data_IF_196852276210
#
_entry.id   IF_196852276210
#
_cell.length_a   1.000
_cell.length_b   1.000
_cell.length_c   1.000
_cell.angle_alpha   90.00
_cell.angle_beta   90.00
_cell.angle_gamma   90.00
#
_symmetry.space_group_name_H-M   'P 1'
#
loop_
_entity.id
_entity.type
_entity.pdbx_description
1 polymer ?
#
# COMPACT_ATOMS: atom_id res chain seq x y z
N UNK A 1 -2.21 23.32 11.23
CA UNK A 1 -1.59 24.39 10.28
C UNK A 1 -2.91 25.33 9.51
N UNK A 2 -2.90 26.55 9.11
CA UNK A 2 -4.52 27.11 8.47
C UNK A 2 -4.11 27.68 7.60
N UNK A 3 -4.25 28.15 6.72
CA UNK A 3 -4.08 28.66 5.10
C UNK A 3 -4.17 29.67 5.11
N UNK A 4 -3.52 30.68 6.51
CA UNK A 4 -2.85 31.95 7.15
C UNK A 4 -1.40 31.91 7.65
N UNK A 5 -1.30 30.67 7.61
CA UNK A 5 0.32 30.31 7.87
C UNK A 5 1.02 30.68 7.36
N UNK A 6 1.96 31.54 7.26
CA UNK A 6 3.35 32.06 6.51
C UNK A 6 4.03 31.33 6.05
N UNK A 7 4.39 30.02 6.69
CA UNK A 7 5.21 29.19 6.17
C UNK A 7 4.34 28.54 4.72
N UNK A 8 3.20 28.27 4.72
CA UNK A 8 2.15 27.75 4.15
C UNK A 8 2.24 28.92 3.00
N UNK A 9 1.87 29.89 3.19
CA UNK A 9 2.07 31.14 2.13
C UNK A 9 3.25 31.03 1.13
N UNK A 10 4.31 31.19 2.01
CA UNK A 10 5.54 31.07 1.32
C UNK A 10 5.93 29.51 0.82
N UNK A 11 5.32 29.12 0.63
CA UNK A 11 5.47 27.31 0.14
C UNK A 11 5.11 27.10 -1.17
N UNK A 12 3.57 27.96 -0.89
CA UNK A 12 2.68 28.31 -2.01
C UNK A 12 3.32 29.14 -3.75
N UNK A 13 4.14 30.33 -2.75
CA UNK A 13 4.62 31.22 -3.76
C UNK A 13 5.86 30.14 -4.55
N UNK A 14 6.87 29.51 -4.26
CA UNK A 14 7.40 28.15 -4.74
C UNK A 14 7.11 27.53 -5.51
N UNK A 15 5.79 26.87 -5.03
CA UNK A 15 4.87 25.68 -5.64
C UNK A 15 4.13 26.15 -7.04
N UNK A 16 3.63 27.43 -6.72
CA UNK A 16 2.52 27.70 -7.52
C UNK A 16 3.38 28.07 -8.76
N UNK A 17 2.57 26.91 -10.04
CA UNK A 17 2.61 27.40 -11.69
C UNK A 17 1.64 27.69 -12.44
N UNK A 18 1.64 28.25 -13.56
CA UNK A 18 0.45 27.74 -14.69
C UNK A 18 -0.57 26.12 -14.62
N UNK A 19 0.74 25.53 -14.48
CA UNK A 19 0.41 23.77 -14.82
C UNK A 19 -0.52 23.54 -13.51
N UNK A 20 -0.27 24.05 -12.23
CA UNK A 20 -0.77 23.94 -10.78
C UNK A 20 -2.50 24.17 -10.87
N UNK A 21 -3.16 22.67 -10.84
CA UNK A 21 -4.47 23.22 -10.85
C UNK A 21 -4.71 22.92 -9.05
N UNK A 22 -4.07 22.28 -8.23
CA UNK A 22 -4.39 22.39 -6.99
C UNK A 22 -3.25 22.13 -5.95
N UNK A 23 -3.12 22.54 -4.76
CA UNK A 23 -2.19 21.97 -3.77
C UNK A 23 -2.83 21.34 -2.10
N UNK A 24 -2.70 20.34 -1.73
CA UNK A 24 -2.66 19.47 -0.91
C UNK A 24 -1.72 19.24 0.29
N UNK A 25 -1.94 19.67 1.68
CA UNK A 25 -1.02 19.17 2.71
C UNK A 25 -1.66 17.25 2.68
N UNK A 26 -0.92 16.85 3.11
CA UNK A 26 -1.36 15.47 3.68
C UNK A 26 -0.35 14.76 4.34
N UNK A 27 -0.52 13.29 4.72
CA UNK A 27 0.50 12.73 5.77
C UNK A 27 -0.04 13.92 7.45
N UNK A 28 0.88 13.01 8.54
CA UNK A 28 1.13 13.70 9.70
C UNK A 28 0.04 15.20 10.09
N UNK A 29 0.62 16.27 9.04
CA UNK A 29 0.18 17.60 9.39
C UNK A 29 -1.35 17.64 9.05
N UNK A 30 -1.64 17.08 7.89
CA UNK A 30 -2.68 16.82 7.81
C UNK A 30 -3.88 16.55 8.47
N UNK A 31 -3.67 15.37 9.49
CA UNK A 31 -4.29 14.94 10.82
C UNK A 31 -4.11 15.75 12.08
N UNK A 32 -2.87 16.63 11.66
CA UNK A 32 -2.94 17.54 13.31
C UNK A 32 -2.44 16.10 14.55
N UNK A 33 -1.77 15.29 13.74
CA UNK A 33 -0.48 14.29 14.20
C UNK A 33 0.83 14.29 13.98
N UNK A 34 1.41 15.36 14.00
CA UNK A 34 2.73 16.15 13.53
C UNK A 34 3.70 15.56 15.14
N UNK A 35 4.88 14.71 14.92
CA UNK A 35 5.97 14.70 16.09
C UNK A 35 6.88 15.56 15.34
N UNK A 36 7.76 15.47 16.29
CA UNK A 36 9.37 16.25 16.40
C UNK A 36 10.19 15.72 14.92
N UNK A 37 9.91 14.68 14.48
CA UNK A 37 10.40 14.34 13.01
C UNK A 37 9.86 14.15 11.78
N UNK A 38 8.26 14.48 12.06
CA UNK A 38 7.82 14.58 10.58
C UNK A 38 8.06 15.64 9.64
N UNK A 39 8.11 15.33 8.60
CA UNK A 39 7.77 16.35 7.42
C UNK A 39 6.64 16.41 6.72
N UNK A 40 6.53 17.86 5.99
CA UNK A 40 5.39 18.51 5.65
C UNK A 40 5.47 17.90 4.13
N UNK A 41 4.35 17.11 3.63
CA UNK A 41 3.87 16.29 2.80
C UNK A 41 2.90 17.22 1.83
N UNK A 42 3.44 18.10 0.84
CA UNK A 42 2.52 18.77 0.09
C UNK A 42 2.42 18.05 -1.36
N UNK A 43 1.00 17.31 -1.67
CA UNK A 43 0.68 16.65 -3.04
C UNK A 43 0.42 17.49 -3.68
N UNK A 44 1.08 18.14 -5.25
CA UNK A 44 0.65 18.98 -6.02
C UNK A 44 0.31 18.32 -7.20
N UNK A 45 -1.08 19.01 -7.36
CA UNK A 45 -2.07 18.22 -8.66
C UNK A 45 -1.60 19.41 -9.48
N UNK A 46 -1.52 18.69 -11.06
CA UNK A 46 -0.87 19.53 -11.90
C UNK A 46 -2.22 18.96 -13.43
N UNK A 47 -1.84 20.10 -14.22
CA UNK A 47 -2.66 19.61 -15.72
C UNK A 47 -1.58 18.85 -16.37
N UNK A 48 0.11 19.02 -16.23
CA UNK A 48 1.13 18.51 -17.22
C UNK A 48 2.12 18.44 -15.77
N UNK A 49 2.91 17.49 -15.57
CA UNK A 49 4.09 17.09 -14.93
C UNK A 49 5.25 17.37 -15.41
N UNK A 50 6.38 18.16 -14.07
CA UNK A 50 7.52 18.32 -14.72
C UNK A 50 8.25 16.92 -15.90
N UNK A 51 8.88 18.21 -16.78
CA UNK A 51 9.44 17.43 -17.66
C UNK A 51 10.81 16.29 -17.31
N UNK A 52 11.43 16.53 -16.14
CA UNK A 52 12.63 16.04 -15.57
C UNK A 52 11.50 15.23 -14.72
N UNK A 53 11.67 13.98 -14.44
CA UNK A 53 11.17 12.88 -13.67
C UNK A 53 11.95 13.03 -12.37
N UNK A 54 12.85 13.87 -12.04
CA UNK A 54 13.70 13.89 -10.83
C UNK A 54 13.03 14.88 -10.06
N UNK A 55 12.59 15.86 -10.52
CA UNK A 55 11.45 16.76 -10.20
C UNK A 55 9.88 16.67 -9.27
N UNK A 56 9.18 14.88 -10.32
CA UNK A 56 8.22 14.87 -9.58
C UNK A 56 8.07 14.46 -8.48
N UNK A 57 9.15 14.31 -7.58
CA UNK A 57 9.33 13.83 -6.39
C UNK A 57 10.39 14.51 -5.57
N UNK A 58 10.26 15.39 -4.80
CA UNK A 58 11.54 16.13 -4.19
C UNK A 58 11.69 15.81 -2.82
N UNK A 59 12.40 15.57 -2.49
CA UNK A 59 12.68 16.48 -0.67
C UNK A 59 14.16 17.39 -0.32
N UNK A 60 13.06 18.58 0.40
CA UNK A 60 13.92 20.01 0.58
C UNK A 60 13.94 20.35 1.79
N UNK A 61 14.77 20.69 2.61
CA UNK A 61 14.57 21.60 3.82
C UNK A 61 14.21 23.19 3.52
N UNK A 62 12.97 23.36 4.06
CA UNK A 62 12.63 25.31 4.50
C UNK A 62 12.42 24.95 5.96
N UNK A 63 13.16 26.36 6.35
CA UNK A 63 12.50 26.82 7.91
C UNK A 63 12.53 25.26 8.67
N UNK A 64 13.69 24.75 8.51
CA UNK A 64 14.33 23.60 9.72
C UNK A 64 13.44 22.33 9.36
N UNK A 65 12.44 22.66 8.22
CA UNK A 65 11.44 21.51 8.52
C UNK A 65 11.58 20.48 7.14
N UNK A 66 11.72 19.35 6.97
CA UNK A 66 11.82 18.79 6.02
C UNK A 66 10.83 18.60 5.31
N UNK A 67 10.92 18.78 3.72
CA UNK A 67 9.49 18.95 3.09
C UNK A 67 9.44 17.87 1.86
N UNK A 68 8.51 17.18 1.69
CA UNK A 68 8.12 16.54 0.54
C UNK A 68 6.83 17.48 -0.28
N UNK A 69 7.60 17.42 -1.76
CA UNK A 69 7.19 17.96 -2.75
C UNK A 69 6.72 16.49 -4.01
N UNK A 70 5.31 16.33 -3.94
CA UNK A 70 4.64 14.87 -4.78
C UNK A 70 4.00 15.99 -5.74
N UNK A 71 4.30 15.86 -7.37
CA UNK A 71 3.41 16.62 -8.57
C UNK A 71 2.98 15.02 -8.98
N UNK A 72 1.59 15.30 -9.05
CA UNK A 72 0.64 14.08 -9.34
C UNK A 72 -0.39 14.66 -10.64
N UNK A 73 -0.08 14.17 -11.94
CA UNK A 73 -1.40 14.48 -12.85
C UNK A 73 -3.01 14.30 -12.26
N UNK A 74 -3.47 15.34 -11.90
CA UNK A 74 -4.78 15.11 -11.88
C UNK A 74 -5.85 14.13 -11.69
N UNK A 75 -5.67 14.04 -13.13
CA UNK A 75 -6.46 13.01 -14.09
C UNK A 75 -6.18 11.55 -13.64
N UNK A 76 -4.90 11.43 -13.41
CA UNK A 76 -4.41 10.01 -12.78
C UNK A 76 -4.99 9.69 -11.41
N UNK A 77 -4.92 10.39 -10.22
CA UNK A 77 -5.08 10.63 -8.92
C UNK A 77 -7.14 10.63 -9.13
N UNK A 78 -7.57 11.30 -10.28
CA UNK A 78 -9.22 11.04 -10.21
C UNK A 78 -9.61 9.46 -10.66
N UNK A 79 -8.75 9.14 -11.59
CA UNK A 79 -8.63 7.41 -12.21
C UNK A 79 -8.22 6.59 -10.81
N UNK A 80 -7.72 6.89 -9.77
CA UNK A 80 -6.91 6.53 -8.74
C UNK A 80 -8.18 5.73 -8.22
N UNK A 81 -9.36 6.69 -7.75
CA UNK A 81 -10.78 6.10 -7.01
C UNK A 81 -11.46 4.93 -8.11
N UNK A 82 -10.80 4.65 -9.23
CA UNK A 82 -11.57 3.41 -10.26
C UNK A 82 -10.74 2.02 -10.30
N UNK A 83 -9.64 2.59 -9.49
CA UNK A 83 -8.48 0.90 -9.58
C UNK A 83 -8.52 0.99 -7.60
N UNK A 84 -8.81 -0.71 -7.57
CA UNK A 84 -9.02 -1.19 -6.04
C UNK A 84 -7.72 -0.82 -5.43
N UNK A 85 -6.64 -1.35 -6.32
CA UNK A 85 -5.14 -1.14 -5.07
C UNK A 85 -4.61 -0.15 -5.16
N UNK A 86 -5.11 1.11 -6.07
CA UNK A 86 -4.90 2.91 -5.51
C UNK A 86 -5.80 2.98 -4.91
N UNK A 87 -6.67 2.87 -4.78
CA UNK A 87 -8.07 3.12 -4.17
C UNK A 87 -8.19 2.93 -2.46
N UNK A 88 -7.58 2.49 -2.08
CA UNK A 88 -7.52 1.80 -0.93
C UNK A 88 -6.36 2.91 -0.04
N UNK A 89 -5.69 3.72 -1.08
CA UNK A 89 -4.97 4.42 -0.47
C UNK A 89 -5.06 5.90 -1.17
N UNK A 90 -5.76 6.52 -2.43
CA UNK A 90 -5.84 7.69 -2.76
C UNK A 90 -7.31 8.19 -1.44
N UNK A 91 -8.35 7.14 -1.35
CA UNK A 91 -9.65 7.46 -0.96
C UNK A 91 -9.29 8.31 -0.11
N UNK A 92 -8.73 7.26 1.12
CA UNK A 92 -8.38 8.12 2.23
C UNK A 92 -7.67 9.34 2.79
N UNK A 93 -6.41 9.45 1.70
CA UNK A 93 -5.40 10.23 1.50
C UNK A 93 -5.96 11.43 1.13
N UNK A 94 -7.32 11.55 0.17
CA UNK A 94 -7.75 12.86 -0.15
C UNK A 94 -9.38 13.26 0.89
N UNK A 95 -9.77 12.62 1.39
CA UNK A 95 -10.25 12.59 2.56
C UNK A 95 -9.80 13.41 3.67
N UNK A 96 -8.76 13.06 4.02
CA UNK A 96 -7.84 13.54 4.89
C UNK A 96 -6.94 14.89 4.34
N UNK A 97 -6.86 14.92 3.05
CA UNK A 97 -6.07 15.97 3.09
C UNK A 97 -6.93 17.72 3.09
N UNK A 98 -5.79 18.60 3.66
CA UNK A 98 -6.34 19.84 3.79
C UNK A 98 -5.73 20.47 2.27
N UNK A 99 -6.74 21.01 1.43
CA UNK A 99 -6.15 21.29 0.45
C UNK A 99 -5.65 23.10 0.53
N UNK A 100 -4.70 23.50 0.26
CA UNK A 100 -4.54 24.33 0.54
C UNK A 100 -4.87 25.77 -0.90
N UNK A 101 -4.79 25.06 -2.06
CA UNK A 101 -4.70 25.94 -3.42
C UNK A 101 -6.21 24.96 -3.76
N UNK A 102 -6.72 25.64 -4.55
CA UNK A 102 -7.65 25.01 -5.93
C UNK A 102 -7.89 26.31 -6.73
N UNK A 103 -7.60 26.47 -7.54
CA UNK A 103 -7.84 27.29 -8.63
C UNK A 103 -9.02 27.23 -9.63
N UNK A 104 -9.63 26.40 -9.74
CA UNK A 104 -10.90 26.14 -10.21
C UNK A 104 -11.88 25.31 -9.59
N UNK A 105 -12.24 24.59 -8.23
CA UNK A 105 -13.22 23.72 -7.88
C UNK A 105 -12.80 22.59 -8.15
N UNK A 106 -11.16 21.84 -8.52
CA UNK A 106 -11.53 20.78 -9.24
C UNK A 106 -11.22 19.91 -7.79
N UNK A 107 -9.86 20.43 -6.99
CA UNK A 107 -9.81 19.78 -5.80
C UNK A 107 -11.30 19.57 -4.95
N UNK A 108 -12.13 20.71 -4.58
CA UNK A 108 -13.34 19.85 -3.60
C UNK A 108 -13.91 19.35 -4.53
N UNK A 109 -14.48 19.28 -6.00
CA UNK A 109 -14.94 18.30 -6.92
C UNK A 109 -13.86 16.42 -6.04
N UNK A 110 -13.47 16.71 -5.96
CA UNK A 110 -12.03 15.47 -6.18
C UNK A 110 -12.47 15.06 -4.77
N UNK A 111 -12.57 15.73 -3.58
CA UNK A 111 -12.09 15.38 -1.93
C UNK A 111 -14.10 14.65 -2.19
N UNK A 112 -14.80 15.64 -2.56
CA UNK A 112 -16.25 14.93 -2.58
C UNK A 112 -16.33 13.78 -3.00
N UNK A 113 -15.83 13.39 -4.68
CA UNK A 113 -15.83 12.42 -5.16
C UNK A 113 -15.49 11.07 -4.18
N UNK A 114 -14.26 11.02 -3.24
CA UNK A 114 -13.10 10.49 -2.37
C UNK A 114 -14.52 10.27 -1.22
N UNK A 115 -15.49 11.36 -0.53
CA UNK A 115 -16.38 11.09 0.15
C UNK A 115 -17.49 10.78 -0.06
N UNK A 116 -18.04 9.99 -1.01
CA UNK A 116 -19.25 9.68 -1.59
C UNK A 116 -18.59 8.06 -2.41
N UNK A 117 -17.54 8.30 -1.86
CA UNK A 117 -17.12 6.97 -2.82
C UNK A 117 -17.45 5.57 -1.67
N UNK A 118 -18.05 4.73 -2.93
CA UNK A 118 -18.64 3.31 -2.21
C UNK A 118 -17.46 2.37 -3.06
N UNK A 119 -16.73 1.14 -1.61
CA UNK A 119 -16.07 0.13 -2.29
C UNK A 119 -17.04 -0.82 -2.70
N UNK A 120 -18.57 -0.99 -2.79
CA UNK A 120 -18.79 -2.07 -3.63
C UNK A 120 -18.69 -2.40 -5.13
N UNK A 121 -18.57 -0.58 -5.73
CA UNK A 121 -18.18 -0.77 -7.05
C UNK A 121 -16.97 -1.36 -7.45
N UNK A 122 -15.86 -1.59 -6.71
CA UNK A 122 -15.04 -1.99 -7.07
C UNK A 122 -14.18 -3.39 -6.55
N UNK A 123 -15.14 -4.47 -5.86
CA UNK A 123 -15.36 -5.12 -5.34
C UNK A 123 -15.12 -6.37 -6.07
N UNK A 124 -15.37 -6.38 -7.86
CA UNK A 124 -14.96 -7.40 -8.51
C UNK A 124 -13.88 -7.08 -8.92
N UNK A 125 -13.33 -6.52 -8.96
CA UNK A 125 -11.97 -5.87 -9.41
C UNK A 125 -10.97 -6.28 -8.99
N UNK A 126 -11.33 -6.09 -7.35
CA UNK A 126 -10.35 -6.16 -5.87
C UNK A 126 -10.10 -7.64 -5.95
N UNK A 127 -11.34 -8.46 -5.79
CA UNK A 127 -11.43 -9.96 -6.31
C UNK A 127 -10.70 -10.47 -7.07
N UNK A 128 -10.43 -10.54 -8.24
CA UNK A 128 -9.38 -10.62 -9.16
C UNK A 128 -8.21 -10.29 -8.93
N UNK A 129 -7.93 -9.11 -8.69
CA UNK A 129 -6.46 -9.07 -8.12
C UNK A 129 -6.02 -9.57 -7.42
N UNK A 130 -7.05 -10.18 -6.14
CA UNK A 130 -6.36 -10.64 -5.31
C UNK A 130 -5.90 -12.81 -5.44
N UNK A 131 -7.08 -12.87 -6.50
CA UNK A 131 -7.22 -13.80 -6.97
C UNK A 131 -5.46 -14.51 -7.99
N UNK A 132 -5.60 -13.30 -8.72
CA UNK A 132 -4.03 -12.96 -9.30
C UNK A 132 -2.84 -12.80 -8.54
N UNK A 133 -2.96 -12.46 -7.57
CA UNK A 133 -1.99 -12.38 -6.67
C UNK A 133 -1.52 -13.64 -5.94
N UNK A 134 -2.52 -14.43 -5.48
CA UNK A 134 -2.94 -15.83 -5.25
C UNK A 134 -1.91 -16.68 -6.15
N UNK A 135 -2.25 -16.61 -7.40
CA UNK A 135 -2.07 -17.39 -8.54
C UNK A 135 -0.17 -16.79 -8.72
N UNK A 136 -0.25 -15.82 -8.64
CA UNK A 136 1.39 -15.14 -9.24
C UNK A 136 2.13 -15.55 -8.35
N UNK A 137 2.49 -15.54 -6.90
CA UNK A 137 2.84 -15.74 -5.98
C UNK A 137 4.04 -17.03 -5.86
N UNK A 138 2.72 -18.18 -6.51
CA UNK A 138 3.08 -19.54 -6.42
C UNK A 138 4.91 -19.38 -7.07
N UNK A 139 5.16 -18.70 -8.14
CA UNK A 139 6.87 -18.68 -8.05
C UNK A 139 7.52 -18.39 -6.88
N UNK A 140 7.15 -17.39 -6.09
CA UNK A 140 8.05 -17.24 -4.48
C UNK A 140 7.98 -18.41 -3.68
N UNK A 141 6.63 -18.79 -3.91
CA UNK A 141 6.70 -20.52 -3.08
C UNK A 141 7.77 -21.71 -3.17
N UNK A 142 7.48 -21.34 -4.71
CA UNK A 142 8.99 -22.14 -5.23
C UNK A 142 10.34 -21.85 -5.15
N UNK A 143 10.44 -20.34 -5.11
CA UNK A 143 11.74 -20.10 -4.65
C UNK A 143 11.99 -20.26 -2.84
N UNK A 144 11.35 -19.70 -2.43
CA UNK A 144 11.34 -20.63 -0.84
C UNK A 144 11.41 -21.94 -0.50
N UNK A 145 10.66 -23.04 -1.13
CA UNK A 145 11.05 -24.02 -0.81
C UNK A 145 12.45 -24.50 -1.15
N UNK A 146 12.64 -24.25 -2.69
CA UNK A 146 13.97 -24.23 -3.04
C UNK A 146 15.05 -24.12 -2.49
N UNK A 147 15.16 -22.42 -1.76
CA UNK A 147 16.11 -21.74 -1.16
C UNK A 147 16.50 -23.15 0.54
N UNK A 148 14.66 -23.38 1.27
CA UNK A 148 15.13 -24.16 2.33
C UNK A 148 15.98 -25.57 1.88
N UNK A 149 15.24 -26.14 0.93
CA UNK A 149 16.35 -27.27 0.75
C UNK A 149 17.74 -27.15 0.48
N UNK A 150 18.32 -26.11 -0.09
CA UNK A 150 19.49 -25.82 -0.17
C UNK A 150 20.34 -24.81 0.93
N UNK A 151 19.58 -24.91 1.52
CA UNK A 151 19.97 -24.12 3.04
C UNK A 151 20.27 -22.67 2.46
N UNK A 152 20.10 -22.34 1.83
CA UNK A 152 20.11 -21.00 0.82
C UNK A 152 19.87 -19.77 1.95
N UNK A 153 19.84 -19.18 2.76
CA UNK A 153 19.53 -17.85 3.35
C UNK A 153 19.30 -16.91 2.71
N UNK A 154 19.97 -16.41 1.68
CA UNK A 154 19.66 -15.45 1.06
C UNK A 154 18.00 -15.38 -0.24
N UNK A 155 18.19 -16.63 -0.87
CA UNK A 155 16.83 -16.71 -1.56
C UNK A 155 15.93 -17.02 -0.86
N UNK A 156 15.99 -17.57 0.51
CA UNK A 156 14.64 -17.81 1.50
C UNK A 156 13.91 -16.50 1.93
N UNK A 157 14.98 -15.51 2.70
CA UNK A 157 14.38 -14.15 2.70
C UNK A 157 14.40 -13.37 1.58
N UNK A 158 14.79 -13.23 0.67
CA UNK A 158 14.54 -12.12 -0.17
C UNK A 158 12.75 -12.77 -1.01
N UNK A 159 12.62 -13.89 -1.09
CA UNK A 159 10.97 -14.22 -1.31
C UNK A 159 10.26 -14.56 -0.37
N UNK A 160 10.26 -14.75 0.42
CA UNK A 160 9.81 -14.37 2.11
C UNK A 160 9.44 -12.88 1.88
N UNK A 161 10.04 -12.09 1.94
CA UNK A 161 9.83 -10.69 1.61
C UNK A 161 8.79 -10.08 0.71
N UNK A 162 9.02 -10.82 -0.05
CA UNK A 162 8.21 -10.88 -1.11
C UNK A 162 6.54 -11.02 -1.23
N UNK A 163 7.02 -12.58 -1.14
CA UNK A 163 5.96 -13.11 -0.83
C UNK A 163 4.75 -12.55 -0.12
N UNK A 164 5.25 -12.43 1.27
CA UNK A 164 4.12 -11.54 2.51
C UNK A 164 4.17 -10.38 2.30
N UNK A 165 4.65 -9.33 1.26
CA UNK A 165 4.07 -8.40 1.18
C UNK A 165 3.11 -8.38 -0.35
N UNK A 166 3.36 -9.45 -0.48
CA UNK A 166 2.01 -9.25 -2.31
C UNK A 166 0.77 -9.94 -1.48
N UNK A 167 0.70 -10.83 -0.23
CA UNK A 167 -0.47 -11.47 0.45
C UNK A 167 -0.84 -10.24 1.02
N UNK A 168 -0.16 -9.61 1.93
CA UNK A 168 -0.89 -7.95 2.51
C UNK A 168 -1.12 -7.19 1.94
N UNK A 169 -0.88 -6.97 0.80
CA UNK A 169 -1.08 -6.67 -0.23
C UNK A 169 -2.77 -6.74 -0.94
N UNK A 170 -3.14 -8.38 -1.70
CA UNK A 170 -4.03 -8.62 -1.70
C UNK A 170 -4.95 -8.82 -0.64
N UNK A 171 -4.87 -8.85 0.60
CA UNK A 171 -5.80 -8.82 1.55
C UNK A 171 -6.60 -7.46 1.81
N UNK A 172 -5.52 -6.64 1.77
CA UNK A 172 -5.79 -5.21 1.66
C UNK A 172 -6.75 -4.70 0.97
N UNK A 173 -6.41 -5.16 -0.70
CA UNK A 173 -7.17 -4.66 -1.87
C UNK A 173 -8.29 -5.24 -1.55
N UNK A 174 -8.38 -7.01 -1.45
CA UNK A 174 -9.96 -7.38 -1.53
C UNK A 174 -10.77 -7.07 -0.41
N UNK A 175 -10.25 -6.80 0.53
CA UNK A 175 -10.82 -6.20 2.08
C UNK A 175 -11.38 -5.12 1.64
N UNK A 176 -11.04 -4.02 0.69
CA UNK A 176 -11.05 -2.65 0.97
C UNK A 176 -10.48 -2.30 1.83
N UNK A 177 -9.50 -1.88 2.23
CA UNK A 177 -8.91 -1.83 3.81
C UNK A 177 -8.41 -0.05 3.42
N UNK A 178 -9.39 1.01 3.76
CA UNK A 178 -9.17 2.12 3.62
C UNK A 178 -7.54 2.60 4.15
N UNK A 179 -6.46 2.74 3.80
CA UNK A 179 -5.09 2.59 4.45
C UNK A 179 -4.63 4.40 4.86
N UNK A 180 -5.59 4.88 5.96
CA UNK A 180 -5.22 6.19 6.54
C UNK A 180 -3.53 6.58 6.65
N UNK A 181 -2.49 5.82 6.49
CA UNK A 181 -1.26 6.68 6.99
C UNK A 181 -0.46 4.70 6.61
N UNK A 182 0.36 4.96 6.28
CA UNK A 182 1.76 3.89 5.88
C UNK A 182 1.83 3.08 7.74
N UNK A 183 1.91 3.74 8.62
CA UNK A 183 2.76 3.53 9.72
C UNK A 183 1.15 2.60 10.33
N UNK A 184 -0.07 2.47 9.66
CA UNK A 184 -1.21 1.37 10.38
C UNK A 184 -1.62 0.53 9.14
N UNK A 185 -0.70 0.50 8.40
CA UNK A 185 -0.78 -0.96 7.54
C UNK A 185 -1.00 -2.55 7.94
N UNK A 186 0.36 -2.11 8.30
CA UNK A 186 0.38 -3.83 9.18
C UNK A 186 -0.86 -4.11 9.96
N UNK A 187 -1.36 -2.78 10.95
CA UNK A 187 -2.41 -2.79 12.01
C UNK A 187 -3.68 -3.13 11.27
N UNK A 188 -4.11 -2.47 10.61
CA UNK A 188 -5.18 -2.95 9.95
C UNK A 188 -5.51 -4.03 9.12
N UNK A 189 -4.60 -4.57 8.54
CA UNK A 189 -4.55 -5.86 8.11
C UNK A 189 -4.50 -6.90 9.11
N UNK A 190 -3.84 -6.99 10.00
CA UNK A 190 -3.88 -7.54 11.47
C UNK A 190 -5.38 -7.66 12.12
N UNK A 191 -6.07 -6.54 12.26
CA UNK A 191 -7.20 -6.48 12.85
C UNK A 191 -8.27 -6.88 12.28
N UNK A 192 -8.18 -6.73 10.26
CA UNK A 192 -9.09 -7.19 9.29
C UNK A 192 -8.97 -8.63 9.41
N UNK A 193 -7.73 -9.52 9.96
CA UNK A 193 -7.93 -11.19 9.24
C UNK A 193 -8.02 -11.56 11.01
N UNK A 194 -8.34 -10.99 12.05
CA UNK A 194 -7.89 -11.31 13.39
C UNK A 194 -6.57 -11.09 14.37
N UNK A 195 -6.27 -9.69 15.12
CA UNK A 195 -4.70 -10.07 15.62
C UNK A 195 -4.33 -11.37 15.88
N UNK A 196 -5.02 -12.44 16.77
CA UNK A 196 -5.02 -13.80 17.38
C UNK A 196 -4.97 -15.23 16.07
N UNK A 197 -5.20 -14.80 14.78
CA UNK A 197 -5.32 -15.59 13.50
C UNK A 197 -4.07 -16.36 13.41
N UNK A 198 -4.33 -17.21 12.76
CA UNK A 198 -3.15 -17.97 12.66
C UNK A 198 -2.70 -17.61 11.73
N UNK A 199 -3.44 -16.64 10.63
CA UNK A 199 -2.56 -15.66 9.52
C UNK A 199 -1.71 -14.80 10.52
N UNK A 200 -2.28 -14.09 11.47
CA UNK A 200 -1.59 -13.09 12.12
C UNK A 200 -0.39 -13.27 12.63
N UNK A 201 -0.67 -14.99 13.25
CA UNK A 201 0.72 -15.65 13.75
C UNK A 201 1.53 -15.53 12.80
N UNK A 202 1.69 -16.24 11.58
CA UNK A 202 2.68 -16.48 10.35
C UNK A 202 2.98 -15.68 10.01
N UNK A 203 2.52 -14.18 9.60
CA UNK A 203 3.01 -13.04 9.41
C UNK A 203 3.97 -12.24 9.82
N UNK A 204 3.75 -12.75 11.44
CA UNK A 204 4.66 -11.76 12.79
C UNK A 204 5.65 -12.72 12.65
N UNK A 205 5.56 -13.96 12.25
CA UNK A 205 7.10 -15.00 12.35
C UNK A 205 7.82 -14.57 11.10
N UNK A 206 7.00 -14.32 10.03
CA UNK A 206 7.28 -14.02 8.39
C UNK A 206 8.34 -13.12 8.22
N UNK A 207 7.65 -11.81 8.98
CA UNK A 207 8.15 -10.97 8.96
C UNK A 207 9.09 -10.57 9.97
N UNK A 208 9.41 -11.10 10.94
CA UNK A 208 10.74 -11.19 12.11
C UNK A 208 10.20 -10.05 13.09
N UNK A 209 8.93 -10.39 13.24
CA UNK A 209 7.84 -9.29 14.60
C UNK A 209 8.00 -10.36 15.59
N UNK A 210 8.16 -11.72 15.42
CA UNK A 210 8.01 -12.49 16.57
C UNK A 210 9.83 -13.38 17.44
N UNK A 211 10.11 -13.24 18.54
CA UNK A 211 11.16 -13.47 19.21
C UNK A 211 11.91 -14.59 18.50
N UNK A 212 10.83 -15.87 18.15
CA UNK A 212 11.52 -16.85 17.85
C UNK A 212 11.74 -16.81 16.32
N UNK A 213 11.60 -15.82 15.73
CA UNK A 213 11.68 -15.70 13.84
C UNK A 213 13.25 -15.33 13.44
N UNK A 214 14.04 -15.94 14.59
CA UNK A 214 15.54 -15.58 14.51
C UNK A 214 16.62 -16.35 13.31
N UNK A 215 15.93 -17.37 12.98
CA UNK A 215 16.35 -18.17 11.83
C UNK A 215 15.79 -18.00 10.82
N UNK A 216 15.61 -17.90 9.09
CA UNK A 216 15.70 -17.55 8.58
C UNK A 216 14.73 -18.98 7.85
N UNK A 217 14.96 -20.41 8.19
CA UNK A 217 14.27 -21.32 7.45
C UNK A 217 12.56 -20.90 8.47
N UNK A 218 12.63 -20.50 10.20
CA UNK A 218 11.37 -20.52 10.49
C UNK A 218 10.70 -19.42 9.87
N UNK A 219 11.21 -18.54 9.43
CA UNK A 219 10.37 -16.76 8.58
C UNK A 219 9.95 -17.87 7.01
N UNK A 220 11.02 -18.91 6.26
CA UNK A 220 10.26 -19.01 4.94
C UNK A 220 8.79 -19.94 5.16
N UNK A 221 9.13 -21.23 6.61
CA UNK A 221 8.21 -21.59 6.90
C UNK A 221 6.85 -20.78 7.08
N UNK A 222 6.97 -20.14 7.50
CA UNK A 222 6.17 -19.34 8.28
C UNK A 222 5.44 -18.11 6.90
N UNK A 223 6.06 -17.99 6.31
CA UNK A 223 5.25 -17.56 4.81
C UNK A 223 4.77 -18.23 3.99
N UNK A 224 5.27 -19.28 4.05
CA UNK A 224 4.37 -20.39 3.23
C UNK A 224 3.00 -20.72 3.78
N UNK A 225 2.79 -20.45 5.28
CA UNK A 225 1.58 -20.81 6.23
C UNK A 225 0.81 -19.87 5.75
N UNK A 226 1.63 -18.22 5.58
CA UNK A 226 0.69 -17.06 4.50
C UNK A 226 0.25 -17.37 3.87
N UNK A 227 0.36 -17.96 2.66
CA UNK A 227 0.60 -18.11 1.60
C UNK A 227 -0.98 -19.21 1.49
N UNK A 228 -0.60 -20.51 2.17
CA UNK A 228 -1.72 -21.57 2.39
C UNK A 228 -3.25 -20.71 2.97
N UNK A 229 -3.02 -19.73 4.03
CA UNK A 229 -3.77 -19.22 4.68
C UNK A 229 -4.43 -18.04 3.48
N UNK A 230 -3.85 -17.64 2.89
CA UNK A 230 -4.43 -16.43 1.99
C UNK A 230 -5.11 -17.54 1.17
N UNK A 231 -4.81 -18.34 0.46
CA UNK A 231 -5.26 -18.84 -0.63
C UNK A 231 -6.82 -19.64 -0.19
N UNK A 232 -6.54 -20.31 1.02
CA UNK A 232 -7.95 -20.65 1.33
C UNK A 232 -9.17 -19.62 1.95
N UNK A 233 -8.53 -18.34 2.42
CA UNK A 233 -9.32 -17.28 2.46
C UNK A 233 -10.14 -16.69 1.18
N UNK A 234 -8.99 -16.76 -0.01
CA UNK A 234 -9.74 -16.25 -1.09
C UNK A 234 -10.10 -17.79 -2.48
N UNK A 235 -10.30 -18.69 -1.67
CA UNK A 235 -10.72 -20.44 -2.63
C UNK A 235 -11.70 -19.73 -3.51
N UNK A 236 -12.39 -19.45 -3.34
CA UNK A 236 -14.21 -19.14 -4.02
C UNK A 236 -13.47 -17.83 -5.41
N UNK A 237 -12.87 -17.58 -4.87
CA UNK A 237 -12.46 -16.08 -6.01
C UNK A 237 -11.50 -17.07 -7.02
N UNK A 238 -10.63 -17.48 -6.85
CA UNK A 238 -9.69 -18.30 -7.84
C UNK A 238 -10.72 -18.90 -8.97
N UNK A 239 -10.31 -18.40 -10.09
CA UNK A 239 -11.00 -18.53 -11.34
C UNK A 239 -9.97 -19.98 -11.69
N UNK A 240 -11.00 -20.95 -12.19
CA UNK A 240 -10.71 -22.26 -12.69
C UNK A 240 -9.49 -22.28 -13.46
N UNK A 241 -9.03 -21.22 -14.66
CA UNK A 241 -7.92 -20.87 -15.35
C UNK A 241 -6.47 -21.06 -14.40
N UNK A 242 -6.66 -20.40 -12.66
CA UNK A 242 -5.57 -20.33 -12.27
C UNK A 242 -5.55 -21.84 -11.29
N UNK A 243 -6.29 -22.47 -11.22
CA UNK A 243 -6.97 -23.27 -9.87
C UNK A 243 -5.74 -24.18 -9.87
N UNK A 244 -5.44 -24.57 -10.99
CA UNK A 244 -4.10 -25.76 -12.02
C UNK A 244 -3.27 -25.16 -10.73
N UNK A 245 -2.65 -24.04 -10.97
CA UNK A 245 -1.29 -23.66 -10.28
C UNK A 245 -1.83 -23.47 -8.58
N UNK A 246 -2.58 -23.09 -8.74
CA UNK A 246 -2.52 -22.65 -6.90
C UNK A 246 -2.50 -23.79 -6.71
N UNK A 247 -3.40 -25.03 -6.55
CA UNK A 247 -3.52 -26.65 -5.97
C UNK A 247 -2.49 -27.49 -6.10
N UNK A 248 -1.57 -27.20 -7.23
CA UNK A 248 -0.40 -27.86 -7.53
C UNK A 248 0.82 -27.13 -6.20
N UNK A 249 0.67 -25.81 -6.07
CA UNK A 249 1.79 -25.26 -4.89
C UNK A 249 1.23 -25.47 -3.92
N UNK A 250 -0.26 -25.59 -3.61
CA UNK A 250 -0.54 -26.39 -2.04
C UNK A 250 -0.05 -26.93 -1.85
N UNK A 251 -0.53 -28.40 -3.06
CA UNK A 251 0.58 -29.94 -3.08
C UNK A 251 2.06 -29.82 -2.34
N UNK A 252 2.72 -28.88 -2.87
CA UNK A 252 3.90 -28.79 -2.98
C UNK A 252 4.39 -28.47 -1.76
N UNK A 253 3.64 -27.29 -0.96
CA UNK A 253 3.79 -27.29 0.35
C UNK A 253 4.19 -28.02 1.06
N UNK A 254 2.61 -28.65 1.01
CA UNK A 254 1.99 -30.03 2.18
C UNK A 254 3.05 -31.25 1.86
N UNK A 255 3.95 -31.47 0.71
CA UNK A 255 5.04 -32.46 0.71
C UNK A 255 6.06 -32.08 1.13
N UNK A 256 6.33 -31.00 1.79
CA UNK A 256 7.61 -30.40 1.84
C UNK A 256 7.81 -30.67 3.41
N UNK A 257 6.42 -30.66 4.33
CA UNK A 257 7.06 -31.45 5.53
C UNK A 257 7.38 -30.17 6.31
N UNK A 258 7.41 -29.17 6.00
CA UNK A 258 7.99 -27.82 6.62
C UNK A 258 7.28 -27.13 7.94
#
# INVERSE_FOLDING_TARGET
MTLTNPFIQSALERIDSPEVIGVGIVGSYARGQEMKYSDVDFDIFVSRLPEDPYDRYTLRYWDDKLISLKYTLFDDERAALTNPRRAIWAVPGLRQMKTVLDKDGSMAALQKAAHEFDWSLLQPAADEFAAEEVMGNAEEVHKILSGLAREHESTVLYATWWLVKNMLEAVAVQRGLMIISENRYFDLIQDSVGRDSAWTRAFRTAWGLDPNSSQYQARGAAALTVYCLTASMFDKLIPEKHRKVVDKTLQLIKDAEI
#
